data_IF_031140126212
#
_entry.id   IF_031140126212
#
_cell.length_a   1.000
_cell.length_b   1.000
_cell.length_c   1.000
_cell.angle_alpha   90.00
_cell.angle_beta   90.00
_cell.angle_gamma   90.00
#
_symmetry.space_group_name_H-M   'P 1'
#
loop_
_entity.id
_entity.type
_entity.pdbx_description
1 polymer ?
#
# COMPACT_ATOMS: atom_id res chain seq x y z
N UNK A 1 -34.39 -24.69 -62.91
CA UNK A 1 -35.20 -24.06 -62.04
C UNK A 1 -35.79 -24.64 -60.61
N UNK A 2 -35.64 -23.55 -59.37
CA UNK A 2 -35.40 -24.01 -58.38
C UNK A 2 -34.32 -24.87 -57.81
N UNK A 3 -33.48 -22.83 -57.60
CA UNK A 3 -32.02 -23.12 -56.78
C UNK A 3 -32.39 -22.85 -54.80
N UNK A 4 -31.97 -23.87 -54.05
CA UNK A 4 -31.87 -24.50 -52.82
C UNK A 4 -31.00 -23.73 -52.84
N UNK A 5 -31.06 -22.34 -52.17
CA UNK A 5 -30.07 -21.34 -51.60
C UNK A 5 -30.26 -21.53 -50.17
N UNK A 6 -28.57 -22.41 -49.77
CA UNK A 6 -28.38 -22.68 -48.49
C UNK A 6 -28.73 -21.50 -47.61
N UNK A 7 -29.00 -21.00 -46.72
CA UNK A 7 -29.24 -19.93 -46.25
C UNK A 7 -28.02 -20.35 -44.63
N UNK A 8 -26.74 -19.98 -44.73
CA UNK A 8 -26.13 -20.18 -43.75
C UNK A 8 -26.55 -19.17 -42.76
N UNK A 9 -27.67 -19.09 -41.82
CA UNK A 9 -27.88 -18.46 -40.69
C UNK A 9 -26.42 -19.18 -39.31
N UNK A 10 -25.77 -17.72 -38.77
CA UNK A 10 -24.28 -17.85 -37.91
C UNK A 10 -25.15 -18.83 -36.35
N UNK A 11 -25.19 -19.74 -36.20
CA UNK A 11 -25.48 -20.23 -34.99
C UNK A 11 -24.66 -19.82 -33.75
N UNK A 12 -25.25 -19.07 -33.01
CA UNK A 12 -25.19 -18.46 -32.08
C UNK A 12 -24.80 -19.65 -30.64
N UNK A 13 -23.56 -20.28 -30.53
CA UNK A 13 -23.25 -21.22 -29.46
C UNK A 13 -23.16 -20.03 -28.50
N UNK A 14 -23.88 -20.15 -27.63
CA UNK A 14 -23.65 -19.23 -26.09
C UNK A 14 -22.92 -20.07 -25.55
N UNK A 15 -21.16 -19.67 -25.35
CA UNK A 15 -20.43 -20.58 -24.23
C UNK A 15 -21.76 -20.81 -23.00
N UNK A 16 -21.61 -21.60 -22.20
CA UNK A 16 -22.12 -21.61 -20.71
C UNK A 16 -20.79 -21.12 -19.85
N UNK A 17 -21.46 -19.82 -19.33
CA UNK A 17 -20.78 -19.50 -18.26
C UNK A 17 -20.41 -19.83 -17.08
N UNK A 18 -19.01 -20.02 -17.30
CA UNK A 18 -18.68 -20.97 -16.15
C UNK A 18 -18.49 -19.24 -14.92
N UNK A 19 -19.48 -19.73 -13.63
CA UNK A 19 -19.45 -18.48 -12.92
C UNK A 19 -17.89 -17.92 -12.26
N UNK A 20 -17.37 -17.07 -12.36
CA UNK A 20 -16.32 -16.72 -12.08
C UNK A 20 -16.87 -16.12 -11.08
N UNK A 21 -15.53 -16.99 -9.82
CA UNK A 21 -15.97 -16.80 -8.61
C UNK A 21 -15.64 -15.67 -7.82
N UNK A 22 -15.45 -14.34 -8.19
CA UNK A 22 -14.99 -13.13 -7.77
C UNK A 22 -15.27 -12.78 -6.40
N UNK A 23 -13.80 -13.15 -5.51
CA UNK A 23 -13.68 -12.89 -4.27
C UNK A 23 -13.86 -10.97 -3.75
N UNK A 24 -15.30 -10.88 -3.32
CA UNK A 24 -15.37 -9.69 -3.14
C UNK A 24 -14.57 -9.48 -1.71
N UNK A 25 -13.48 -8.83 -1.81
CA UNK A 25 -12.75 -8.80 -0.99
C UNK A 25 -13.36 -7.82 0.38
N UNK A 26 -14.24 -8.00 0.67
CA UNK A 26 -14.86 -7.01 1.98
C UNK A 26 -13.90 -7.51 3.06
N UNK A 27 -12.48 -7.00 3.21
CA UNK A 27 -11.75 -6.38 3.60
C UNK A 27 -11.91 -5.38 4.48
N UNK A 28 -12.41 -5.70 6.01
CA UNK A 28 -12.71 -4.39 6.87
C UNK A 28 -11.39 -3.61 6.61
N UNK A 29 -12.42 -2.19 6.26
CA UNK A 29 -11.40 -1.21 6.09
C UNK A 29 -10.75 -0.82 7.10
N UNK A 30 -9.72 -1.46 7.39
CA UNK A 30 -8.79 -1.45 9.22
C UNK A 30 -8.84 0.33 9.18
N UNK A 31 -9.43 0.83 10.55
CA UNK A 31 -9.51 2.02 10.92
C UNK A 31 -8.34 3.28 10.69
N UNK A 32 -9.11 3.93 9.89
CA UNK A 32 -8.54 5.02 10.00
C UNK A 32 -7.18 5.82 10.36
N UNK A 33 -6.36 6.25 9.42
CA UNK A 33 -4.96 6.83 9.39
C UNK A 33 -5.35 8.08 10.92
N UNK A 34 -5.21 7.95 12.35
CA UNK A 34 -5.26 8.44 13.59
C UNK A 34 -4.11 8.24 13.92
N UNK A 35 -2.87 8.57 13.97
CA UNK A 35 -1.81 8.58 14.07
C UNK A 35 -1.64 9.83 15.75
N UNK A 36 -1.50 8.61 16.71
CA UNK A 36 -1.93 9.35 18.04
C UNK A 36 -0.76 10.61 18.09
N UNK A 37 -1.40 11.55 19.10
CA UNK A 37 -1.02 13.40 19.24
C UNK A 37 0.84 13.11 20.18
N UNK A 38 0.63 11.88 20.97
CA UNK A 38 1.85 11.31 21.61
C UNK A 38 3.16 11.25 20.66
N UNK A 39 2.75 10.31 19.83
CA UNK A 39 3.91 10.78 18.38
C UNK A 39 3.51 11.72 17.94
N UNK A 40 2.86 13.03 17.38
CA UNK A 40 3.16 13.50 16.76
C UNK A 40 3.83 15.08 17.53
N UNK A 41 3.76 15.20 18.88
CA UNK A 41 3.98 16.06 19.40
C UNK A 41 5.40 15.84 20.23
N UNK A 42 5.69 14.56 20.08
CA UNK A 42 7.14 14.29 20.50
C UNK A 42 8.55 14.82 20.15
N UNK A 43 8.71 15.52 21.08
CA UNK A 43 9.82 16.83 20.31
C UNK A 43 11.02 16.44 20.23
N UNK A 44 11.62 15.10 20.98
CA UNK A 44 12.50 14.36 20.74
C UNK A 44 12.26 13.91 19.01
N UNK A 45 11.24 13.16 18.26
CA UNK A 45 11.22 12.90 17.03
C UNK A 45 11.17 14.43 16.32
N UNK A 46 10.23 15.23 16.80
CA UNK A 46 10.61 16.20 16.09
C UNK A 46 11.67 17.03 15.52
N UNK A 47 12.58 17.19 16.31
CA UNK A 47 14.17 17.31 16.29
C UNK A 47 15.02 16.57 15.42
N UNK A 48 14.59 15.29 15.06
CA UNK A 48 15.65 14.33 14.40
C UNK A 48 14.84 14.27 13.14
N UNK A 49 13.54 14.76 12.83
CA UNK A 49 13.33 15.17 11.46
C UNK A 49 13.50 16.30 11.31
N UNK A 50 13.70 17.43 11.80
CA UNK A 50 14.07 18.51 11.01
C UNK A 50 15.48 18.71 10.84
N UNK A 51 16.53 17.63 11.43
CA UNK A 51 17.83 17.20 10.35
C UNK A 51 18.22 17.07 8.97
N UNK A 52 16.29 15.89 8.61
CA UNK A 52 16.22 15.46 7.22
C UNK A 52 15.82 16.55 6.41
N UNK A 53 16.34 16.90 5.47
CA UNK A 53 16.13 17.66 4.57
C UNK A 53 14.71 17.69 4.00
N UNK A 54 13.62 19.16 4.63
CA UNK A 54 12.23 19.44 4.51
C UNK A 54 11.74 18.99 2.70
N UNK A 55 12.76 19.20 1.79
CA UNK A 55 12.24 18.34 0.47
C UNK A 55 11.65 17.36 0.26
N UNK A 56 11.73 16.16 1.10
CA UNK A 56 10.96 14.98 0.97
C UNK A 56 10.33 14.47 2.81
N UNK A 57 9.43 13.93 2.32
CA UNK A 57 8.54 13.68 3.51
C UNK A 57 8.39 12.38 3.58
N UNK A 58 9.10 11.66 4.45
CA UNK A 58 9.14 10.30 4.65
C UNK A 58 8.13 9.66 5.65
N UNK A 59 6.58 10.53 5.87
CA UNK A 59 5.89 9.63 6.97
C UNK A 59 6.48 9.37 7.70
N UNK A 60 7.86 10.11 8.61
CA UNK A 60 8.22 8.86 9.90
C UNK A 60 7.15 8.64 11.00
N UNK A 61 6.58 9.75 11.48
CA UNK A 61 5.68 9.51 12.30
C UNK A 61 4.06 8.42 12.27
N UNK A 62 4.02 8.40 10.83
CA UNK A 62 2.91 6.78 10.68
C UNK A 62 4.14 5.50 10.30
N UNK A 63 5.07 5.89 10.36
CA UNK A 63 6.13 4.98 10.46
C UNK A 63 6.20 4.10 11.69
N UNK A 64 6.71 4.84 12.69
CA UNK A 64 6.98 4.67 14.04
C UNK A 64 5.14 4.58 14.36
N UNK A 65 4.23 5.00 14.11
CA UNK A 65 2.88 4.61 14.61
C UNK A 65 2.71 2.62 14.41
N UNK A 66 2.85 2.85 13.14
CA UNK A 66 2.66 1.40 12.70
C UNK A 66 3.41 0.06 12.90
N UNK A 67 4.88 0.48 13.75
CA UNK A 67 6.00 -0.08 14.00
C UNK A 67 5.32 -0.69 15.64
N UNK A 68 4.94 0.71 16.24
CA UNK A 68 4.08 0.29 17.83
C UNK A 68 2.65 -0.52 17.88
N UNK A 69 1.91 -0.06 16.84
CA UNK A 69 0.35 -0.31 16.73
C UNK A 69 0.51 -2.18 16.36
N UNK A 70 2.06 -2.47 15.38
CA UNK A 70 2.22 -4.00 15.06
C UNK A 70 3.02 -4.67 16.35
N UNK A 71 3.71 -4.17 17.39
CA UNK A 71 4.23 -4.46 18.43
C UNK A 71 5.42 -4.80 17.40
N UNK A 72 5.78 -4.46 16.81
CA UNK A 72 6.94 -5.35 15.73
C UNK A 72 8.89 -5.22 17.03
N UNK A 73 9.42 -6.44 17.12
CA UNK A 73 10.81 -6.01 17.13
C UNK A 73 11.63 -6.35 15.93
N UNK A 74 11.39 -6.14 15.05
CA UNK A 74 12.40 -6.28 13.94
C UNK A 74 12.03 -5.74 13.25
N UNK A 75 12.66 -4.39 12.39
CA UNK A 75 11.82 -3.66 10.65
C UNK A 75 12.97 -3.85 10.12
N UNK A 76 12.51 -3.57 8.95
CA UNK A 76 13.60 -3.38 7.65
C UNK A 76 13.07 -2.56 7.19
N UNK A 77 14.09 -1.90 6.78
CA UNK A 77 13.79 -0.33 5.80
C UNK A 77 14.16 -0.72 4.34
N UNK A 78 13.57 -0.57 3.38
CA UNK A 78 14.16 -0.39 2.04
C UNK A 78 14.18 0.77 1.16
N UNK A 79 15.31 1.24 0.66
CA UNK A 79 14.87 2.38 0.05
C UNK A 79 15.45 2.11 -1.93
N UNK A 80 14.92 2.98 -2.43
CA UNK A 80 15.46 2.89 -3.87
C UNK A 80 17.25 3.69 -3.66
N UNK A 81 17.77 4.01 -4.64
CA UNK A 81 19.16 3.76 -4.81
C UNK A 81 19.27 5.49 -4.35
N UNK A 82 18.42 6.45 -4.64
CA UNK A 82 18.49 7.80 -4.43
C UNK A 82 18.20 8.22 -3.02
N UNK A 83 17.49 7.30 -2.30
CA UNK A 83 16.93 7.63 -0.59
C UNK A 83 18.10 6.71 0.10
N UNK A 84 18.74 6.05 -0.37
CA UNK A 84 20.16 5.33 0.05
C UNK A 84 20.80 6.01 1.62
N UNK A 85 21.00 7.38 1.14
CA UNK A 85 21.66 8.34 1.91
C UNK A 85 21.16 8.78 3.09
N UNK A 86 19.96 8.50 3.10
CA UNK A 86 18.90 8.73 4.37
C UNK A 86 19.13 7.77 5.26
N UNK A 87 19.06 6.38 4.66
CA UNK A 87 18.57 4.93 5.28
C UNK A 87 19.27 4.88 6.89
N UNK A 88 20.67 5.44 6.89
CA UNK A 88 20.86 5.27 8.31
C UNK A 88 20.65 6.00 9.30
N UNK A 89 20.00 7.16 8.83
CA UNK A 89 19.59 8.65 9.94
C UNK A 89 18.27 8.20 10.53
N UNK A 90 17.52 7.79 9.24
CA UNK A 90 16.18 7.04 9.51
C UNK A 90 16.10 5.97 10.41
N UNK A 91 17.20 5.14 10.23
CA UNK A 91 17.21 4.34 11.00
C UNK A 91 17.25 4.29 12.36
N UNK A 92 18.47 5.50 13.06
CA UNK A 92 18.65 6.04 14.36
C UNK A 92 17.49 6.39 14.79
N UNK A 93 16.39 7.07 13.82
CA UNK A 93 15.52 8.08 14.37
C UNK A 93 14.40 7.15 14.81
N UNK A 94 13.92 6.20 14.10
CA UNK A 94 12.62 4.79 14.26
C UNK A 94 13.52 3.91 15.98
N UNK A 95 14.70 3.84 15.86
CA UNK A 95 15.23 3.06 17.14
C UNK A 95 15.32 4.33 18.54
N UNK A 96 15.23 5.48 18.43
CA UNK A 96 14.64 6.19 19.81
C UNK A 96 12.91 6.34 19.72
#
# INVERSE_FOLDING_TARGET
MADDVESNSPVVISAKQHPQKVFSGAGKRRATNKIPDDILNDPQLQSAIDELPKNYNFEIHKSIWRIRSTGAQRVALQFPEGLLIYACVISDIIKQ
#
